data_IF_696773229294
#
_entry.id   IF_696773229294
#
_cell.length_a   1.000
_cell.length_b   1.000
_cell.length_c   1.000
_cell.angle_alpha   90.00
_cell.angle_beta   90.00
_cell.angle_gamma   90.00
#
_symmetry.space_group_name_H-M   'P 1'
#
loop_
_entity.id
_entity.type
_entity.pdbx_description
1 polymer ?
#
# COMPACT_ATOMS: atom_id res chain seq x y z
N UNK A 1 30.00 20.72 1.57
CA UNK A 1 28.66 20.10 2.08
C UNK A 1 27.43 19.84 1.57
N UNK A 2 27.85 19.42 0.59
CA UNK A 2 26.37 17.86 0.28
C UNK A 2 27.35 16.76 0.53
N UNK A 3 28.57 16.57 0.65
CA UNK A 3 29.10 15.68 0.84
C UNK A 3 28.43 14.23 1.57
N UNK A 4 28.27 14.69 2.71
CA UNK A 4 27.42 14.60 4.62
C UNK A 4 26.19 13.19 3.48
N UNK A 5 25.61 14.22 2.50
CA UNK A 5 24.07 13.25 2.09
C UNK A 5 24.71 12.56 1.27
N UNK A 6 25.14 12.93 0.45
CA UNK A 6 26.07 12.21 -0.85
C UNK A 6 26.67 10.04 -0.20
N UNK A 7 26.89 10.78 1.02
CA UNK A 7 27.70 9.40 1.77
C UNK A 7 26.51 8.80 2.19
N UNK A 8 25.71 9.42 2.68
CA UNK A 8 24.54 8.98 3.51
C UNK A 8 23.62 8.26 2.34
N UNK A 9 23.75 8.70 1.13
CA UNK A 9 22.82 7.79 0.03
C UNK A 9 23.44 6.73 0.16
N UNK A 10 24.49 6.98 -0.64
CA UNK A 10 25.99 5.71 -0.77
C UNK A 10 25.53 4.80 -0.19
N UNK A 11 25.46 4.55 1.25
CA UNK A 11 24.75 3.80 2.33
C UNK A 11 23.75 3.12 2.39
N UNK A 12 22.41 4.14 1.70
CA UNK A 12 21.53 3.51 1.54
C UNK A 12 21.34 2.10 0.41
N UNK A 13 21.92 2.91 -0.66
CA UNK A 13 21.88 2.50 -1.93
C UNK A 13 22.91 0.86 -1.87
N UNK A 14 24.10 0.92 -1.01
CA UNK A 14 24.34 -0.19 -0.55
C UNK A 14 23.95 -1.43 0.23
N UNK A 15 22.98 -0.58 0.80
CA UNK A 15 22.68 -1.37 2.23
C UNK A 15 21.23 -2.71 0.98
N UNK A 16 21.76 -3.59 1.46
CA UNK A 16 21.15 -5.32 1.31
C UNK A 16 20.99 -6.04 2.41
N UNK A 17 19.51 -6.14 2.55
CA UNK A 17 19.51 -7.35 4.05
C UNK A 17 19.01 -8.58 3.31
N UNK A 18 20.03 -9.45 4.64
CA UNK A 18 19.21 -10.84 4.77
C UNK A 18 17.63 -10.92 4.66
N UNK A 19 17.01 -11.68 3.51
CA UNK A 19 15.71 -12.06 3.65
C UNK A 19 15.27 -12.50 4.72
N UNK A 20 14.43 -12.30 5.63
CA UNK A 20 13.50 -13.35 7.19
C UNK A 20 12.54 -14.20 6.35
N UNK A 21 12.36 -14.32 5.23
CA UNK A 21 11.20 -14.76 4.46
C UNK A 21 11.17 -16.70 5.00
N UNK A 22 10.29 -17.07 5.72
CA UNK A 22 10.14 -18.57 6.04
C UNK A 22 9.62 -19.46 4.79
N UNK A 23 10.10 -20.72 5.07
CA UNK A 23 9.77 -22.05 3.93
C UNK A 23 8.97 -21.76 3.19
N UNK A 24 7.57 -21.85 4.14
CA UNK A 24 6.11 -21.61 3.60
C UNK A 24 5.41 -20.51 2.91
N UNK A 25 6.59 -19.28 3.06
CA UNK A 25 6.25 -17.87 2.84
C UNK A 25 5.14 -17.82 0.94
N UNK A 26 5.92 -18.48 0.32
CA UNK A 26 5.10 -18.39 -1.03
C UNK A 26 3.50 -18.94 -1.17
N UNK A 27 3.83 -20.11 -0.58
CA UNK A 27 2.55 -21.24 -0.70
C UNK A 27 1.65 -20.39 0.50
N UNK A 28 2.00 -19.78 1.39
CA UNK A 28 0.89 -19.35 2.12
C UNK A 28 -0.12 -18.14 1.36
N UNK A 29 1.06 -17.20 0.46
CA UNK A 29 0.67 -16.20 -0.42
C UNK A 29 0.10 -16.73 -1.37
N UNK A 30 0.40 -18.11 -1.72
CA UNK A 30 -0.88 -18.57 -3.45
C UNK A 30 -2.09 -18.77 -2.59
N UNK A 31 -2.13 -19.60 -1.59
CA UNK A 31 -3.02 -20.03 -1.03
C UNK A 31 -3.77 -19.37 -0.79
N UNK A 32 -3.75 -17.86 0.13
CA UNK A 32 -4.03 -17.04 0.49
C UNK A 32 -4.98 -16.12 -1.15
N UNK A 33 -4.34 -16.03 -1.94
CA UNK A 33 -4.63 -15.54 -3.07
C UNK A 33 -6.02 -16.13 -3.67
N UNK A 34 -5.84 -17.37 -3.62
CA UNK A 34 -6.54 -18.61 -4.27
C UNK A 34 -7.90 -18.72 -3.62
N UNK A 35 -7.93 -18.60 -1.90
CA UNK A 35 -9.17 -17.88 -0.94
C UNK A 35 -9.93 -16.75 -1.04
N UNK A 36 -9.33 -15.69 -1.86
CA UNK A 36 -9.72 -14.74 -1.87
C UNK A 36 -10.44 -14.59 -3.43
N UNK A 37 -9.73 -14.97 -4.29
CA UNK A 37 -10.63 -15.15 -5.73
C UNK A 37 -11.51 -16.37 -5.53
N UNK A 38 -11.84 -16.77 -4.62
CA UNK A 38 -12.97 -18.35 -4.77
C UNK A 38 -14.31 -16.86 -4.10
N UNK A 39 -13.94 -16.41 -3.86
CA UNK A 39 -15.24 -15.70 -3.44
C UNK A 39 -15.99 -14.45 -4.20
N UNK A 40 -17.11 -14.36 -4.40
CA UNK A 40 -17.54 -13.42 -5.36
C UNK A 40 -17.25 -11.95 -4.56
N UNK A 41 -16.89 -10.91 -5.81
CA UNK A 41 -17.29 -9.49 -5.67
C UNK A 41 -17.80 -8.87 -5.13
N UNK A 42 -19.17 -8.97 -5.20
CA UNK A 42 -20.29 -8.97 -4.35
C UNK A 42 -20.17 -7.10 -4.37
N UNK A 43 -19.62 -6.91 -5.94
CA UNK A 43 -19.60 -5.25 -5.36
C UNK A 43 -20.47 -4.58 -6.23
N UNK A 44 -21.00 -3.27 -5.39
CA UNK A 44 -21.69 -1.92 -5.66
C UNK A 44 -21.42 -1.00 -5.94
N UNK A 45 -21.96 -0.18 -7.11
CA UNK A 45 -22.09 1.07 -7.72
C UNK A 45 -23.10 1.91 -7.55
N UNK A 46 -23.16 2.93 -6.72
CA UNK A 46 -24.02 3.78 -6.16
C UNK A 46 -23.63 5.37 -7.12
N UNK A 47 -24.13 6.08 -8.29
CA UNK A 47 -23.92 7.43 -8.55
C UNK A 47 -24.19 8.55 -7.41
N UNK A 48 -23.07 9.67 -7.40
CA UNK A 48 -23.10 10.36 -6.19
C UNK A 48 -23.76 11.69 -6.76
N UNK A 49 -24.63 12.07 -6.63
CA UNK A 49 -24.48 13.74 -6.97
C UNK A 49 -23.54 14.78 -6.12
N UNK A 50 -22.57 15.28 -7.13
CA UNK A 50 -21.43 16.09 -7.44
C UNK A 50 -21.51 17.10 -8.13
N UNK A 51 -21.46 18.23 -7.06
CA UNK A 51 -20.93 19.57 -8.09
C UNK A 51 -20.14 19.80 -9.42
N UNK A 52 -19.11 18.69 -9.26
CA UNK A 52 -18.04 19.39 -10.31
C UNK A 52 -18.64 18.33 -11.49
N UNK A 53 -18.88 19.37 -12.25
CA UNK A 53 -19.95 18.11 -13.55
C UNK A 53 -18.70 17.71 -14.77
N UNK A 54 -17.19 18.01 -14.26
CA UNK A 54 -16.17 17.60 -15.53
C UNK A 54 -16.10 16.13 -14.39
N UNK A 55 -16.30 15.36 -13.68
CA UNK A 55 -16.45 14.38 -13.10
C UNK A 55 -18.16 13.16 -12.92
N UNK A 56 -17.58 12.30 -13.23
CA UNK A 56 -19.21 11.55 -12.47
C UNK A 56 -17.84 10.32 -11.36
N UNK A 57 -18.85 10.70 -10.20
CA UNK A 57 -18.62 10.62 -8.82
C UNK A 57 -19.23 8.93 -7.87
N UNK A 58 -19.00 7.93 -8.02
CA UNK A 58 -19.73 7.05 -7.17
C UNK A 58 -19.06 6.11 -5.92
N UNK A 59 -20.06 6.68 -5.07
CA UNK A 59 -19.71 5.52 -3.59
C UNK A 59 -19.73 3.94 -3.87
N UNK A 60 -18.71 3.47 -3.81
CA UNK A 60 -18.31 2.39 -4.17
C UNK A 60 -18.01 1.20 -3.70
N UNK A 61 -18.44 0.15 -3.18
CA UNK A 61 -18.17 -0.91 -2.45
C UNK A 61 -18.00 -2.24 -2.93
N UNK A 62 -16.85 -3.18 -2.36
CA UNK A 62 -16.83 -4.75 -2.81
C UNK A 62 -16.00 -5.79 -1.84
N UNK A 63 -16.30 -6.62 -1.50
CA UNK A 63 -16.37 -7.60 -0.73
C UNK A 63 -14.54 -8.14 -0.46
N UNK A 64 -14.09 -7.15 0.64
CA UNK A 64 -12.55 -7.77 0.59
C UNK A 64 -12.01 -9.14 0.63
N UNK A 65 -11.01 -9.46 1.35
CA UNK A 65 -11.05 -11.10 1.54
C UNK A 65 -12.11 -12.01 2.69
N UNK A 66 -12.88 -11.34 3.51
CA UNK A 66 -13.56 -11.91 4.31
C UNK A 66 -15.23 -11.49 4.07
N UNK A 67 -15.14 -11.16 3.06
CA UNK A 67 -17.17 -10.36 2.31
C UNK A 67 -16.90 -9.17 3.15
N UNK A 68 -15.83 -8.39 3.93
CA UNK A 68 -16.25 -7.19 5.37
C UNK A 68 -16.28 -6.51 3.36
N UNK A 69 -17.38 -5.36 3.28
CA UNK A 69 -17.08 -4.19 2.27
C UNK A 69 -17.11 -3.36 2.72
N UNK A 70 -15.87 -3.23 1.15
CA UNK A 70 -14.26 -2.40 1.55
C UNK A 70 -15.33 -1.22 0.72
N UNK A 71 -14.99 -0.33 1.71
CA UNK A 71 -15.76 1.15 0.81
C UNK A 71 -14.54 1.95 -0.07
N UNK A 72 -15.35 2.76 -0.91
CA UNK A 72 -14.20 3.52 -2.00
C UNK A 72 -14.76 4.50 -2.84
N UNK A 73 -14.67 5.23 -3.45
CA UNK A 73 -14.58 6.47 -4.27
C UNK A 73 -14.49 5.82 -5.41
N UNK A 74 -15.09 5.86 -6.55
CA UNK A 74 -14.95 5.42 -8.06
C UNK A 74 -15.12 7.23 -8.70
N UNK A 75 -14.06 7.30 -9.27
CA UNK A 75 -14.31 8.47 -10.44
C UNK A 75 -13.90 8.52 -11.67
N UNK A 76 -14.87 8.75 -12.48
CA UNK A 76 -14.64 8.86 -13.69
C UNK A 76 -14.38 10.21 -14.29
N UNK A 77 -13.77 10.67 -15.56
CA UNK A 77 -13.97 11.87 -16.21
C UNK A 77 -15.35 11.96 -16.42
N UNK A 78 -16.12 12.84 -17.05
CA UNK A 78 -17.32 13.11 -17.38
C UNK A 78 -17.56 12.53 -18.94
N UNK A 79 -16.34 12.63 -19.63
CA UNK A 79 -16.51 12.84 -20.97
C UNK A 79 -15.19 11.67 -21.19
N UNK A 80 -15.93 10.48 -21.61
CA UNK A 80 -14.68 9.57 -22.32
C UNK A 80 -15.14 8.70 -23.15
N UNK A 81 -14.48 8.10 -24.17
CA UNK A 81 -15.06 6.87 -24.71
C UNK A 81 -14.85 5.33 -24.48
N UNK A 82 -14.09 4.87 -22.80
CA UNK A 82 -14.36 3.87 -22.36
C UNK A 82 -12.53 3.86 -22.46
N UNK A 83 -12.09 2.81 -22.05
CA UNK A 83 -10.57 2.49 -21.95
C UNK A 83 -9.49 3.45 -21.63
N UNK A 84 -10.30 3.81 -19.81
CA UNK A 84 -9.45 4.33 -18.97
C UNK A 84 -8.15 4.12 -18.69
N UNK A 85 -6.89 4.93 -18.20
CA UNK A 85 -6.41 4.02 -17.45
C UNK A 85 -6.82 4.36 -15.59
N UNK A 86 -6.29 3.59 -14.63
CA UNK A 86 -6.92 3.74 -13.60
C UNK A 86 -6.18 3.37 -12.87
N UNK A 87 -6.15 4.45 -11.68
CA UNK A 87 -5.37 4.62 -10.43
C UNK A 87 -6.11 3.89 -9.35
N UNK A 88 -5.72 3.00 -8.43
CA UNK A 88 -6.25 2.50 -7.51
C UNK A 88 -4.88 2.85 -6.15
N UNK A 89 -5.64 4.17 -5.28
CA UNK A 89 -4.92 4.71 -4.31
C UNK A 89 -5.56 4.39 -2.51
N UNK A 90 -4.70 3.99 -2.23
CA UNK A 90 -4.74 3.36 -0.69
C UNK A 90 -4.02 4.54 0.37
N UNK A 91 -4.87 4.66 1.10
CA UNK A 91 -4.40 6.50 2.20
C UNK A 91 -3.61 5.89 3.39
N UNK A 92 -2.87 6.55 4.29
CA UNK A 92 -2.22 6.05 5.33
C UNK A 92 -2.52 5.77 6.61
N UNK A 93 -1.83 5.21 7.49
CA UNK A 93 -2.54 4.97 8.60
C UNK A 93 -3.51 5.49 9.26
N UNK A 94 -4.71 5.19 10.22
CA UNK A 94 -5.43 5.94 10.44
C UNK A 94 -6.09 7.12 9.81
N UNK A 95 -5.85 7.05 8.25
CA UNK A 95 -6.51 7.87 7.33
C UNK A 95 -8.03 7.82 6.57
N UNK A 96 -7.94 8.09 5.45
CA UNK A 96 -9.03 7.63 4.83
C UNK A 96 -9.49 7.86 3.30
N UNK A 97 -10.34 7.45 2.53
CA UNK A 97 -10.15 8.24 0.88
C UNK A 97 -10.35 9.69 0.58
N UNK A 98 -10.42 10.12 1.76
CA UNK A 98 -10.41 11.65 1.49
C UNK A 98 -11.83 12.01 0.70
N UNK A 99 -11.75 13.38 0.63
CA UNK A 99 -12.72 13.68 -1.47
C UNK A 99 -12.74 13.67 -2.44
N UNK A 100 -13.81 13.30 -2.76
CA UNK A 100 -13.58 13.56 -4.61
C UNK A 100 -12.81 14.53 -5.08
N UNK A 101 -13.18 15.38 -4.59
CA UNK A 101 -12.05 16.63 -4.94
C UNK A 101 -10.41 16.57 -4.78
N UNK A 102 -9.84 15.52 -4.00
CA UNK A 102 -8.70 15.32 -3.65
C UNK A 102 -8.24 14.93 -5.06
N UNK A 103 -8.60 14.10 -5.87
CA UNK A 103 -8.09 13.33 -6.97
C UNK A 103 -7.96 13.82 -8.45
N UNK A 104 -9.02 15.46 -8.09
CA UNK A 104 -8.76 16.44 -9.49
C UNK A 104 -7.76 16.49 -10.39
N UNK A 105 -6.31 16.48 -10.22
CA UNK A 105 -4.92 16.34 -10.54
C UNK A 105 -5.35 15.03 -11.84
N UNK A 106 -5.84 13.90 -11.47
CA UNK A 106 -5.95 12.75 -12.32
C UNK A 106 -7.28 12.64 -13.30
N UNK A 107 -7.91 13.17 -12.53
CA UNK A 107 -9.29 13.27 -13.90
C UNK A 107 -9.07 13.98 -14.42
N UNK A 108 -8.77 15.35 -14.66
CA UNK A 108 -8.48 16.17 -15.69
C UNK A 108 -7.16 15.75 -16.75
N UNK A 109 -6.31 14.81 -16.08
CA UNK A 109 -5.80 14.10 -17.06
C UNK A 109 -6.39 12.97 -17.74
N UNK A 110 -7.44 12.50 -17.52
CA UNK A 110 -8.02 11.54 -18.20
C UNK A 110 -7.79 10.09 -17.59
N UNK A 111 -7.69 9.69 -16.38
CA UNK A 111 -7.51 9.34 -15.52
C UNK A 111 -9.07 8.65 -14.95
N UNK A 112 -9.55 7.33 -14.39
CA UNK A 112 -9.90 7.26 -13.97
C UNK A 112 -9.48 6.85 -12.28
N UNK A 113 -9.78 7.20 -11.06
CA UNK A 113 -9.76 6.70 -9.63
C UNK A 113 -10.64 6.06 -8.83
N UNK A 114 -9.77 4.59 -8.29
CA UNK A 114 -10.86 3.94 -7.12
C UNK A 114 -9.48 4.13 -6.21
N UNK A 115 -10.41 5.52 -5.32
CA UNK A 115 -10.11 5.98 -3.61
C UNK A 115 -10.59 4.72 -2.47
N UNK A 116 -9.88 3.87 -2.22
CA UNK A 116 -10.08 3.14 -1.03
C UNK A 116 -10.28 3.38 0.20
N UNK A 117 -10.98 3.08 1.17
CA UNK A 117 -10.89 3.13 2.83
C UNK A 117 -10.28 1.74 3.55
N UNK A 118 -9.50 1.57 3.89
CA UNK A 118 -9.12 0.19 4.39
C UNK A 118 -9.63 0.01 5.16
N UNK A 119 -9.38 -1.24 5.85
CA UNK A 119 -10.54 -2.20 6.43
C UNK A 119 -9.88 -1.77 7.79
N UNK A 120 -11.30 -1.33 8.32
CA UNK A 120 -11.27 -0.82 10.04
C UNK A 120 -11.11 0.69 9.86
N UNK A 121 -11.53 1.40 8.89
CA UNK A 121 -10.56 2.47 8.73
C UNK A 121 -11.35 3.86 7.66
N UNK A 122 -11.62 4.82 8.03
CA UNK A 122 -12.40 5.58 7.47
C UNK A 122 -14.31 5.03 7.12
N UNK A 123 -15.00 4.87 6.28
CA UNK A 123 -15.74 4.19 6.11
C UNK A 123 -16.09 2.81 6.33
N UNK A 124 -15.03 2.06 5.83
CA UNK A 124 -15.09 0.84 6.41
C UNK A 124 -15.06 0.35 7.41
N UNK A 125 -15.89 -0.81 7.49
CA UNK A 125 -16.19 -1.53 9.19
C UNK A 125 -14.96 -2.99 8.78
N UNK A 126 -14.74 -3.40 9.79
CA UNK A 126 -13.68 -4.93 9.83
C UNK A 126 -14.76 -5.99 10.39
N UNK A 127 -15.03 -6.93 9.56
CA UNK A 127 -16.51 -8.15 9.67
C UNK A 127 -15.46 -9.40 10.52
N UNK A 128 -13.80 -9.19 10.47
CA UNK A 128 -13.42 -10.21 10.98
C UNK A 128 -13.39 -9.93 12.84
N UNK A 129 -12.85 -11.40 13.30
CA UNK A 129 -12.51 -11.77 14.46
C UNK A 129 -10.78 -11.89 14.54
N UNK A 130 -10.64 -11.11 15.73
CA UNK A 130 -9.26 -11.83 16.51
C UNK A 130 -9.12 -12.18 17.61
N UNK A 131 -8.29 -13.29 17.36
CA UNK A 131 -8.15 -13.94 19.22
C UNK A 131 -6.97 -13.24 19.49
N UNK A 132 -6.49 -12.37 18.53
CA UNK A 132 -5.62 -11.46 19.88
C UNK A 132 -5.49 -9.95 19.67
N UNK A 133 -5.77 -8.49 20.25
CA UNK A 133 -6.38 -7.54 20.17
C UNK A 133 -5.99 -6.79 21.78
N UNK A 134 -5.35 -7.21 22.01
CA UNK A 134 -4.82 -7.12 23.28
C UNK A 134 -5.21 -5.20 23.20
N UNK A 135 -3.76 -4.83 22.08
CA UNK A 135 -3.81 -3.64 22.09
C UNK A 135 -4.86 -2.87 21.53
N UNK A 136 -5.78 -2.81 20.71
CA UNK A 136 -7.26 -2.50 20.45
C UNK A 136 -6.74 -1.67 18.66
N UNK A 137 -5.98 -2.14 18.61
CA UNK A 137 -5.06 -1.41 17.51
C UNK A 137 -4.70 -2.06 15.96
N UNK A 138 -5.25 -1.64 14.52
CA UNK A 138 -4.81 -2.52 13.40
C UNK A 138 -3.37 -2.87 12.91
N UNK A 139 -2.14 -2.32 13.90
CA UNK A 139 -0.79 -2.95 14.23
C UNK A 139 -0.40 -4.40 14.53
N UNK A 140 -1.73 -4.19 15.62
CA UNK A 140 -1.44 -5.44 16.72
C UNK A 140 -2.28 -6.51 16.38
N UNK A 141 -3.99 -6.23 15.64
CA UNK A 141 -4.49 -7.18 15.51
C UNK A 141 -4.14 -8.32 14.66
N UNK A 142 -4.60 -9.44 15.68
CA UNK A 142 -4.23 -10.86 15.29
C UNK A 142 -2.97 -11.36 14.82
N UNK A 143 -1.81 -10.65 15.69
CA UNK A 143 -0.49 -10.08 15.24
C UNK A 143 0.16 -12.44 16.04
N UNK A 144 0.01 -12.59 16.44
CA UNK A 144 0.38 -13.80 16.72
C UNK A 144 -0.29 -14.80 16.35
N UNK A 145 -1.07 -14.77 15.20
CA UNK A 145 -1.23 -15.26 14.16
C UNK A 145 -1.27 -15.30 12.53
N UNK A 146 -0.39 -15.57 11.69
CA UNK A 146 -0.37 -15.15 10.52
C UNK A 146 -1.57 -15.55 9.77
N UNK A 147 -2.53 -15.88 9.95
CA UNK A 147 -3.91 -16.56 9.38
C UNK A 147 -4.72 -15.80 9.35
N UNK A 148 -4.54 -14.80 10.70
CA UNK A 148 -5.79 -13.99 11.51
C UNK A 148 -5.02 -12.37 11.30
N UNK A 149 -3.61 -12.38 11.04
CA UNK A 149 -2.99 -11.05 11.04
C UNK A 149 -3.84 -10.14 10.32
N UNK A 150 -4.24 -8.57 10.44
CA UNK A 150 -4.96 -7.83 10.19
C UNK A 150 -4.23 -7.19 8.46
N UNK A 151 -3.14 -7.63 8.57
CA UNK A 151 -2.05 -7.26 6.98
C UNK A 151 -2.14 -8.36 6.19
N UNK A 152 -2.80 -9.53 7.00
CA UNK A 152 -3.28 -10.31 5.30
C UNK A 152 -4.50 -10.09 4.49
N UNK A 153 -5.38 -9.56 5.48
CA UNK A 153 -7.00 -9.48 5.00
C UNK A 153 -6.35 -8.05 4.16
N UNK A 154 -5.86 -6.53 4.73
CA UNK A 154 -5.71 -5.38 4.44
C UNK A 154 -4.90 -5.77 3.20
N UNK A 155 -3.96 -6.55 2.50
CA UNK A 155 -3.49 -7.12 1.10
C UNK A 155 -4.13 -7.51 0.38
N UNK A 156 -5.14 -8.89 1.09
CA UNK A 156 -6.30 -9.04 -0.08
C UNK A 156 -6.90 -7.84 -0.59
N UNK A 157 -7.94 -7.14 0.68
CA UNK A 157 -8.48 -6.36 0.13
C UNK A 157 -8.13 -5.41 -0.97
N UNK A 158 -6.82 -5.09 -1.10
CA UNK A 158 -5.98 -4.16 -1.92
C UNK A 158 -5.99 -4.97 -3.10
N UNK A 159 -5.59 -6.38 -3.26
CA UNK A 159 -5.64 -7.35 -4.48
C UNK A 159 -7.32 -7.03 -4.87
N UNK A 160 -8.07 -6.95 -3.91
CA UNK A 160 -9.75 -7.03 -4.81
C UNK A 160 -10.26 -5.60 -5.18
N UNK A 161 -9.08 -4.56 -4.62
CA UNK A 161 -9.72 -3.29 -5.85
C UNK A 161 -9.14 -3.60 -7.12
N UNK A 162 -8.27 -4.68 -7.10
CA UNK A 162 -7.89 -4.40 -8.70
C UNK A 162 -8.84 -5.18 -9.51
N UNK A 163 -9.63 -6.79 -8.53
CA UNK A 163 -10.39 -6.77 -9.46
C UNK A 163 -11.59 -6.46 -9.82
N UNK A 164 -12.03 -5.40 -8.74
CA UNK A 164 -13.12 -4.32 -9.29
C UNK A 164 -13.04 -3.88 -10.16
N UNK A 165 -11.57 -2.98 -10.37
CA UNK A 165 -11.51 -2.15 -11.22
C UNK A 165 -11.21 -3.31 -12.65
N UNK A 166 -10.64 -3.84 -13.04
CA UNK A 166 -10.40 -4.67 -13.91
C UNK A 166 -11.60 -5.09 -14.11
N UNK A 167 -12.86 -5.79 -13.76
CA UNK A 167 -14.50 -5.49 -13.88
C UNK A 167 -15.25 -4.80 -14.67
N UNK A 168 -14.50 -3.50 -14.33
CA UNK A 168 -15.20 -2.27 -15.23
C UNK A 168 -15.02 -1.76 -16.72
N UNK A 169 -16.20 -1.78 -17.87
CA UNK A 169 -16.39 -1.74 -18.90
C UNK A 169 -15.28 -0.80 -19.29
N UNK A 170 -15.19 0.67 -18.47
CA UNK A 170 -14.77 1.59 -18.85
C UNK A 170 -13.09 1.77 -18.48
N UNK A 171 -12.80 0.68 -18.01
CA UNK A 171 -11.31 0.43 -17.98
C UNK A 171 -10.39 -0.17 -18.42
N UNK A 172 -9.37 0.64 -19.00
CA UNK A 172 -8.22 -0.36 -19.20
C UNK A 172 -7.80 -1.28 -18.85
N UNK A 173 -7.84 -2.32 -18.39
CA UNK A 173 -7.19 -3.61 -17.16
C UNK A 173 -5.88 -3.20 -17.61
N UNK A 174 -5.11 -3.41 -18.81
CA UNK A 174 -3.73 -3.38 -19.32
C UNK A 174 -3.05 -2.06 -18.84
N UNK A 175 -3.69 -0.74 -18.22
CA UNK A 175 -3.33 0.13 -17.75
C UNK A 175 -3.88 0.72 -16.53
N UNK A 176 -3.45 -0.28 -15.08
CA UNK A 176 -4.23 0.19 -14.24
C UNK A 176 -2.46 0.25 -13.27
N UNK A 177 -2.46 1.22 -12.27
CA UNK A 177 -1.16 1.89 -11.28
C UNK A 177 -2.10 1.64 -10.01
N UNK A 178 -0.79 1.37 -9.62
CA UNK A 178 -1.14 0.82 -7.46
C UNK A 178 -0.26 2.08 -6.89
N UNK A 179 -1.21 2.86 -6.12
CA UNK A 179 -0.20 4.08 -5.44
C UNK A 179 -0.69 3.78 -4.29
N UNK A 180 -0.30 4.60 -3.07
CA UNK A 180 -0.22 5.13 -1.71
C UNK A 180 1.00 5.83 -0.92
N UNK A 181 0.50 6.50 0.40
CA UNK A 181 1.70 6.92 0.74
C UNK A 181 1.85 6.33 2.03
N UNK A 182 2.94 6.04 2.98
CA UNK A 182 3.04 5.88 4.41
C UNK A 182 2.33 3.85 4.76
N UNK A 183 1.40 3.27 5.54
CA UNK A 183 0.25 2.29 5.03
C UNK A 183 0.44 1.92 3.94
N UNK A 184 -0.23 3.17 2.62
CA UNK A 184 -0.57 2.73 1.56
C UNK A 184 0.36 2.80 0.86
N UNK A 185 1.49 3.12 0.84
CA UNK A 185 2.94 2.39 0.32
C UNK A 185 3.33 1.18 0.29
N UNK A 186 3.10 0.36 1.77
CA UNK A 186 3.26 -0.47 2.17
C UNK A 186 2.35 -1.72 1.40
N UNK A 187 0.57 -0.92 1.26
CA UNK A 187 -0.28 -2.04 0.59
C UNK A 187 0.27 -2.22 -1.07
N UNK A 188 0.30 -0.55 -1.59
CA UNK A 188 1.09 -0.46 -2.77
C UNK A 188 1.93 -1.64 -3.17
N UNK A 189 3.33 -1.89 -2.52
CA UNK A 189 4.51 -2.71 -3.00
C UNK A 189 3.48 -3.79 -2.72
N UNK A 190 3.02 -4.58 -1.59
CA UNK A 190 2.28 -5.82 -1.33
C UNK A 190 1.68 -6.09 -2.47
N UNK A 191 0.84 -5.21 -3.05
CA UNK A 191 -0.36 -5.54 -3.91
C UNK A 191 0.15 -5.96 -5.48
N UNK A 192 1.34 -4.80 -5.67
CA UNK A 192 2.15 -4.89 -6.66
C UNK A 192 3.02 -6.52 -6.67
N UNK A 193 3.28 -6.36 -5.69
CA UNK A 193 3.77 -8.03 -5.37
C UNK A 193 2.83 -9.44 -5.62
N UNK A 194 1.38 -9.55 -5.16
CA UNK A 194 0.89 -10.32 -5.03
C UNK A 194 -0.35 -10.85 -6.16
N UNK A 195 -0.33 -9.45 -7.38
CA UNK A 195 -0.97 -9.49 -8.22
C UNK A 195 0.29 -8.34 -9.05
N UNK A 196 -0.48 -9.09 -10.22
CA UNK A 196 0.78 -8.88 -11.98
C UNK A 196 -0.02 -8.30 -12.64
N UNK A 197 -1.50 -7.48 -12.66
CA UNK A 197 -2.03 -6.71 -13.53
C UNK A 197 -1.84 -5.17 -13.24
N UNK A 198 -1.33 -5.23 -12.25
CA UNK A 198 -0.66 -3.51 -12.15
C UNK A 198 0.49 -3.31 -12.98
N UNK A 199 0.50 -2.12 -13.97
CA UNK A 199 1.99 -1.82 -14.86
C UNK A 199 2.82 -0.62 -13.89
N UNK A 200 1.95 -0.60 -13.15
CA UNK A 200 2.99 0.77 -12.11
C UNK A 200 2.77 0.68 -11.06
N UNK A 201 3.38 0.32 -9.96
CA UNK A 201 3.41 1.11 -8.38
C UNK A 201 3.78 2.61 -8.04
N UNK A 202 3.41 3.19 -7.02
CA UNK A 202 3.83 4.55 -7.11
C UNK A 202 4.32 4.38 -5.19
N UNK A 203 5.06 4.05 -4.56
CA UNK A 203 4.77 3.71 -2.74
C UNK A 203 5.90 4.89 -2.49
N UNK A 204 4.76 6.12 -1.80
CA UNK A 204 5.46 7.11 -1.21
C UNK A 204 5.61 6.49 0.24
N UNK A 205 6.99 6.51 0.79
CA UNK A 205 7.06 6.38 1.82
C UNK A 205 6.96 5.45 2.57
N UNK A 206 7.00 4.14 1.94
CA UNK A 206 6.43 2.64 2.43
C UNK A 206 6.39 2.44 3.60
N UNK A 207 5.50 1.73 4.44
CA UNK A 207 5.50 1.08 5.71
C UNK A 207 6.03 0.30 5.31
N UNK A 208 5.83 -1.24 5.95
CA UNK A 208 6.02 -2.67 6.15
C UNK A 208 7.06 -3.02 5.74
N UNK A 209 8.32 -2.44 5.57
CA UNK A 209 9.77 -2.31 5.21
C UNK A 209 10.98 -2.86 5.99
N UNK A 210 11.27 -4.19 5.72
CA UNK A 210 12.41 -4.07 6.78
C UNK A 210 11.98 -4.00 8.35
N UNK A 211 11.18 -4.70 8.57
CA UNK A 211 10.23 -4.26 9.99
C UNK A 211 11.50 -4.81 10.69
N UNK A 212 12.00 -5.92 10.64
CA UNK A 212 13.17 -6.24 11.84
C UNK A 212 13.92 -4.97 12.09
N UNK A 213 14.61 -4.27 10.86
CA UNK A 213 15.53 -3.17 10.85
C UNK A 213 14.49 -1.92 11.45
N UNK A 214 13.29 -1.58 10.94
CA UNK A 214 12.75 -0.58 11.34
C UNK A 214 12.28 -0.26 12.94
N UNK A 215 12.02 -1.57 13.49
CA UNK A 215 11.78 -2.08 14.86
C UNK A 215 12.94 -1.64 15.72
N UNK A 216 14.18 -2.04 15.34
CA UNK A 216 15.69 -2.07 16.68
C UNK A 216 15.49 -0.31 16.04
N UNK A 217 15.40 0.71 15.17
CA UNK A 217 15.52 1.93 15.39
C UNK A 217 14.95 3.15 16.32
N UNK A 218 14.12 2.46 17.15
CA UNK A 218 12.83 3.40 17.82
C UNK A 218 12.50 4.38 16.88
N UNK A 219 11.59 4.16 16.04
CA UNK A 219 10.47 5.42 15.11
C UNK A 219 9.72 5.71 15.98
N UNK A 220 9.06 6.75 15.22
CA UNK A 220 7.77 7.10 15.59
C UNK A 220 6.44 5.72 14.21
N UNK A 221 5.03 5.92 14.96
CA UNK A 221 4.45 5.61 14.38
C UNK A 221 3.81 3.97 14.42
N UNK A 222 3.24 3.22 13.77
CA UNK A 222 2.27 2.31 14.11
C UNK A 222 3.36 0.95 14.60
N UNK A 223 4.59 0.89 14.02
CA UNK A 223 5.44 0.08 14.37
C UNK A 223 5.78 0.55 15.95
N UNK A 224 5.79 1.33 16.69
CA UNK A 224 6.31 1.35 17.86
C UNK A 224 4.87 1.17 18.93
N UNK A 225 3.79 1.01 18.57
CA UNK A 225 2.66 -0.20 19.07
C UNK A 225 3.45 -1.72 19.44
N UNK A 226 3.74 -2.23 18.24
CA UNK A 226 3.88 -3.80 18.25
C UNK A 226 5.05 -3.80 19.27
N UNK A 227 6.50 -2.53 19.36
CA UNK A 227 6.84 -2.50 20.74
C UNK A 227 6.75 -2.68 22.02
N UNK A 228 5.52 -1.64 21.52
CA UNK A 228 4.50 -1.79 23.67
C UNK A 228 4.37 -2.93 23.66
N UNK A 229 3.44 -3.77 22.47
CA UNK A 229 2.81 -4.70 22.49
C UNK A 229 4.17 -5.98 23.19
N UNK A 230 5.51 -6.06 22.53
CA UNK A 230 6.17 -6.92 22.94
C UNK A 230 6.91 -6.43 24.35
N UNK A 231 6.64 -5.45 24.51
CA UNK A 231 7.41 -4.90 25.80
C UNK A 231 6.84 -5.17 26.82
N UNK A 232 4.97 -5.51 26.97
CA UNK A 232 4.46 -6.33 27.54
C UNK A 232 3.98 -7.57 27.47
N UNK A 233 4.55 -7.98 26.56
CA UNK A 233 4.04 -9.70 25.99
C UNK A 233 6.06 -10.17 25.49
N UNK A 234 7.05 -9.79 26.68
CA UNK A 234 8.14 -10.36 25.66
C UNK A 234 8.48 -11.83 25.41
N UNK A 235 7.46 -13.27 26.26
CA UNK A 235 7.34 -14.43 25.43
C UNK A 235 6.94 -14.56 24.01
N UNK A 236 6.53 -13.63 23.64
CA UNK A 236 5.86 -13.61 22.15
C UNK A 236 6.15 -13.04 20.91
N UNK A 237 8.31 -12.86 21.43
CA UNK A 237 8.88 -11.83 20.34
C UNK A 237 8.97 -12.95 19.07
N UNK A 238 9.85 -14.34 19.32
CA UNK A 238 9.69 -15.16 18.25
C UNK A 238 8.35 -15.33 17.10
N UNK A 239 7.19 -15.04 17.87
CA UNK A 239 5.48 -15.37 17.12
C UNK A 239 5.66 -14.13 16.69
N UNK A 240 5.58 -13.35 16.86
CA UNK A 240 5.26 -11.72 16.05
C UNK A 240 6.50 -11.84 14.85
N UNK A 241 7.74 -11.83 15.28
CA UNK A 241 8.69 -11.44 14.40
C UNK A 241 8.21 -12.69 13.10
N UNK A 242 8.03 -13.94 13.58
CA UNK A 242 7.64 -14.85 12.59
C UNK A 242 6.26 -14.33 11.85
N UNK A 243 5.52 -13.98 12.41
CA UNK A 243 4.14 -13.50 11.86
C UNK A 243 4.29 -12.41 10.75
N UNK A 244 5.35 -11.41 11.48
CA UNK A 244 5.52 -10.07 10.19
C UNK A 244 6.35 -10.64 9.54
N UNK A 245 7.05 -11.54 9.41
CA UNK A 245 8.04 -12.42 8.28
C UNK A 245 7.26 -12.51 7.03
N UNK A 246 5.91 -13.13 7.12
CA UNK A 246 4.80 -12.71 6.00
C UNK A 246 4.37 -11.36 5.57
N UNK A 247 4.40 -10.58 6.12
CA UNK A 247 3.72 -9.24 5.83
C UNK A 247 5.09 -8.18 5.82
N UNK A 248 5.82 -8.45 5.73
CA UNK A 248 7.60 -7.50 5.29
C UNK A 248 7.60 -7.90 3.88
N UNK A 249 7.61 -6.28 3.16
CA UNK A 249 7.67 -6.09 2.17
C UNK A 249 8.97 -6.51 1.47
N UNK A 250 10.10 -6.73 1.96
CA UNK A 250 11.02 -7.61 1.85
C UNK A 250 11.40 -8.69 1.18
N UNK A 251 10.39 -9.02 1.70
CA UNK A 251 10.14 -10.57 1.88
C UNK A 251 9.10 -10.75 0.76
N UNK A 252 8.32 -9.85 -0.03
CA UNK A 252 7.28 -10.10 -1.21
C UNK A 252 8.47 -9.27 -2.05
N UNK A 253 8.63 -8.14 -2.04
CA UNK A 253 9.20 -7.17 -3.23
C UNK A 253 9.82 -7.84 -4.61
N UNK A 254 10.06 -9.29 -4.40
CA UNK A 254 11.00 -10.21 -5.21
C UNK A 254 9.89 -10.45 -6.39
N UNK A 255 8.58 -10.41 -6.16
CA UNK A 255 7.73 -11.00 -7.07
C UNK A 255 6.98 -9.95 -7.84
N UNK A 256 7.29 -8.40 -7.38
CA UNK A 256 7.01 -7.53 -8.02
C UNK A 256 7.73 -7.63 -9.60
N UNK A 257 6.55 -7.41 -10.45
CA UNK A 257 7.14 -7.39 -11.81
C UNK A 257 6.67 -6.19 -12.82
N UNK A 258 5.64 -5.29 -11.95
CA UNK A 258 5.77 -3.77 -12.87
C UNK A 258 6.87 -3.17 -12.08
N UNK A 259 6.62 -2.20 -13.52
CA UNK A 259 7.32 -0.79 -13.14
C UNK A 259 7.18 0.03 -11.77
N UNK A 260 8.30 0.14 -10.72
CA UNK A 260 7.83 0.67 -9.49
C UNK A 260 8.79 2.09 -8.90
N UNK A 261 8.03 2.88 -8.71
CA UNK A 261 8.52 4.21 -7.95
C UNK A 261 8.32 3.88 -7.08
N UNK A 262 9.69 4.88 -5.68
CA UNK A 262 9.52 4.58 -4.13
C UNK A 262 9.99 5.78 -4.41
N UNK A 263 9.62 6.64 -2.83
CA UNK A 263 10.20 7.82 -2.48
C UNK A 263 10.41 7.75 -1.18
N UNK A 264 11.84 8.45 -0.37
CA UNK A 264 12.41 8.43 0.75
C UNK A 264 12.49 9.69 1.75
N UNK A 265 12.31 10.14 2.65
CA UNK A 265 12.88 11.04 3.38
C UNK A 265 14.36 10.64 4.34
N UNK A 266 15.14 11.41 4.31
CA UNK A 266 16.43 11.24 5.19
C UNK A 266 16.09 11.44 6.17
N UNK A 267 14.97 12.28 6.50
CA UNK A 267 14.36 12.80 8.37
C UNK A 267 13.55 12.14 8.42
N UNK A 268 13.08 10.80 7.77
CA UNK A 268 11.69 10.30 8.18
C UNK A 268 11.93 9.03 9.45
N UNK A 269 11.23 9.39 10.28
CA UNK A 269 11.33 8.85 12.10
C UNK A 269 10.01 7.53 11.79
N UNK A 270 9.11 7.58 10.93
CA UNK A 270 8.13 7.10 10.75
C UNK A 270 8.15 6.04 9.73
N UNK A 271 8.37 6.17 8.63
CA UNK A 271 9.28 5.27 7.57
C UNK A 271 10.94 5.42 7.30
N UNK A 272 11.49 5.23 8.02
CA UNK A 272 13.13 5.80 8.04
C UNK A 272 13.53 5.07 6.36
N UNK A 273 14.53 5.66 6.22
CA UNK A 273 14.62 5.60 4.44
C UNK A 273 15.86 4.15 4.66
N UNK A 274 16.26 3.76 5.58
CA UNK A 274 17.48 2.24 5.47
C UNK A 274 16.15 1.05 5.26
N UNK A 275 15.15 1.12 5.94
CA UNK A 275 14.09 0.10 5.89
C UNK A 275 13.50 -0.37 4.35
N UNK A 276 13.17 1.62 3.86
CA UNK A 276 12.50 1.48 2.83
C UNK A 276 13.84 1.05 1.95
N UNK A 277 15.14 1.27 1.59
CA UNK A 277 16.33 1.00 0.46
C UNK A 277 16.43 -0.27 0.88
N UNK A 278 16.00 -1.16 2.24
CA UNK A 278 16.25 -2.47 2.22
C UNK A 278 15.65 -3.24 1.10
N UNK A 279 14.09 -2.87 0.96
CA UNK A 279 13.35 -3.36 -0.02
C UNK A 279 13.15 -3.14 -1.74
N UNK A 280 13.26 -1.50 -1.37
CA UNK A 280 13.97 -1.19 -3.12
C UNK A 280 14.82 -1.49 -3.78
N UNK A 281 16.53 -2.04 -2.92
CA UNK A 281 17.07 -2.99 -3.41
C UNK A 281 17.09 -4.15 -3.99
N UNK A 282 16.38 -4.88 -3.40
CA UNK A 282 15.62 -6.61 -3.70
C UNK A 282 14.41 -6.73 -4.67
N UNK A 283 13.53 -5.26 -5.27
CA UNK A 283 13.26 -5.01 -6.18
C UNK A 283 14.15 -5.46 -7.70
N UNK A 284 13.51 -6.61 -8.61
CA UNK A 284 14.23 -7.12 -9.82
C UNK A 284 13.34 -6.01 -11.01
N UNK A 285 12.21 -5.41 -11.06
CA UNK A 285 11.67 -5.20 -11.94
C UNK A 285 12.21 -3.40 -12.37
N UNK A 286 11.96 -2.95 -13.21
CA UNK A 286 12.21 -1.31 -13.62
C UNK A 286 11.79 -0.62 -12.24
N UNK A 287 12.63 0.16 -11.69
CA UNK A 287 12.87 1.09 -10.18
C UNK A 287 13.41 2.27 -10.44
N UNK A 288 12.91 2.99 -9.93
CA UNK A 288 13.54 3.94 -9.62
C UNK A 288 13.21 4.60 -7.88
N UNK A 289 14.12 5.52 -6.80
CA UNK A 289 13.79 5.94 -5.97
C UNK A 289 14.06 7.32 -5.75
N UNK A 290 13.46 8.33 -5.87
CA UNK A 290 13.40 9.87 -4.98
C UNK A 290 13.77 9.96 -3.54
N UNK A 291 14.87 10.26 -3.59
CA UNK A 291 15.31 10.85 -1.96
C UNK A 291 14.94 12.80 -1.78
N UNK A 292 14.44 12.82 -0.78
CA UNK A 292 14.20 14.44 0.19
C UNK A 292 14.97 13.88 1.06
N UNK A 293 16.29 14.91 1.03
CA UNK A 293 17.33 15.10 2.19
C UNK A 293 16.91 15.74 3.20
N UNK A 294 15.84 16.71 3.38
CA UNK A 294 15.65 17.37 4.71
C UNK A 294 13.71 17.01 4.85
N UNK A 295 13.37 15.79 3.95
CA UNK A 295 12.15 15.77 4.27
C UNK A 295 11.71 14.45 5.31
N UNK A 296 11.13 14.51 6.31
CA UNK A 296 10.40 13.85 7.02
C UNK A 296 9.50 12.44 6.83
N UNK A 297 8.39 12.59 7.15
CA UNK A 297 7.42 12.02 6.62
C UNK A 297 6.16 12.40 6.09
N UNK A 298 6.30 13.32 5.20
CA UNK A 298 5.97 14.59 4.78
C UNK A 298 5.83 14.39 3.03
N UNK A 299 6.43 13.83 2.19
CA UNK A 299 7.31 13.13 1.33
C UNK A 299 7.76 14.30 0.26
N UNK A 300 8.24 15.48 0.66
CA UNK A 300 8.95 16.41 0.01
C UNK A 300 8.09 17.37 -0.65
N UNK A 301 6.73 17.16 -0.52
CA UNK A 301 5.84 18.64 -0.41
C UNK A 301 5.37 19.01 -2.17
N UNK A 302 5.81 19.87 -2.62
CA UNK A 302 5.14 20.92 -3.43
C UNK A 302 5.79 19.46 -4.96
N UNK A 303 6.97 19.75 -5.48
CA UNK A 303 7.46 19.33 -6.38
C UNK A 303 7.19 17.52 -6.49
N UNK A 304 6.96 17.34 -5.25
CA UNK A 304 6.33 15.93 -5.51
C UNK A 304 5.35 15.35 -6.02
N UNK A 305 4.00 16.52 -6.52
CA UNK A 305 2.87 16.11 -7.04
C UNK A 305 3.15 16.42 -8.28
N UNK A 306 4.14 16.89 -8.96
CA UNK A 306 4.12 17.60 -10.19
C UNK A 306 5.18 16.15 -10.79
N UNK A 307 5.95 15.61 -10.08
CA UNK A 307 7.13 14.68 -10.39
C UNK A 307 6.29 13.42 -10.78
N UNK A 308 5.73 13.09 -9.52
CA UNK A 308 4.57 11.72 -9.65
C UNK A 308 3.32 12.06 -10.83
N UNK A 309 3.06 13.36 -11.00
CA UNK A 309 2.12 13.95 -12.30
C UNK A 309 2.38 12.77 -13.53
N UNK A 310 3.62 14.12 -13.56
CA UNK A 310 5.30 13.61 -15.03
C UNK A 310 5.06 12.25 -14.88
N UNK A 311 5.83 11.42 -13.69
CA UNK A 311 5.61 10.11 -13.72
C UNK A 311 4.96 8.97 -14.09
N UNK A 312 3.70 9.02 -13.57
CA UNK A 312 2.42 8.47 -14.23
C UNK A 312 2.00 8.56 -15.62
N UNK A 313 2.09 9.77 -16.36
CA UNK A 313 2.11 10.01 -17.53
C UNK A 313 2.44 9.41 -18.58
N UNK A 314 3.62 9.04 -17.96
CA UNK A 314 5.20 9.08 -18.98
C UNK A 314 5.13 7.59 -18.63
N UNK A 315 4.43 6.69 -18.21
CA UNK A 315 4.81 5.26 -17.94
C UNK A 315 3.62 4.52 -17.75
N UNK A 316 1.95 5.39 -17.68
CA UNK A 316 0.93 4.76 -18.12
C UNK A 316 0.07 4.72 -18.60
#
# INVERSE_FOLDING_TARGET
MLDHIEEHIRQLEAYIPGRTKLGDHDEFWDRTLLETRSRPLGDEVKRMDYPIRQVEAYEASYHGFDETPIQAYYILPAQHDGNLPCLVIFHGYGGHKNSVSHYMKWLIQGYAVLAVDCRGQGRTGDYSRYNSDEMGTWATKGILDKEEYYYRKVYMDGVRAIDFVSSRPEIDSSRIAVMGASMGGGITLAVAALDGRPKLAVADVPNMCDIGLAMKQKFEGSLTIVEQFLHRHPEYIETVYQTLSYFDNLNLCSRITCRTRVTAGLKDLVCPPMPIYGVYNHIQAEKSIEVFPFSGHDMGIISHIDQTLSYVNQYL
#
